data_IF_311150566943
#
_entry.id   IF_311150566943
#
_cell.length_a   1.000
_cell.length_b   1.000
_cell.length_c   1.000
_cell.angle_alpha   90.00
_cell.angle_beta   90.00
_cell.angle_gamma   90.00
#
_symmetry.space_group_name_H-M   'P 1'
#
loop_
_entity.id
_entity.type
_entity.pdbx_description
1 polymer ?
#
# COMPACT_ATOMS: atom_id res chain seq x y z
N UNK A 1 17.75 4.01 4.59
CA UNK A 1 17.55 2.84 4.01
C UNK A 1 16.80 2.46 2.57
N UNK A 2 17.03 2.85 1.55
CA UNK A 2 16.27 2.86 0.24
C UNK A 2 16.08 1.39 -0.27
N UNK A 3 15.03 0.69 -0.32
CA UNK A 3 15.10 -1.04 -0.95
C UNK A 3 14.11 -0.86 -2.05
N UNK A 4 14.90 -0.58 -3.40
CA UNK A 4 14.45 -1.21 -4.80
C UNK A 4 14.70 -2.35 -4.48
N UNK A 5 13.54 -3.55 -4.96
CA UNK A 5 13.31 -4.27 -5.84
C UNK A 5 12.28 -4.77 -6.61
N UNK A 6 12.73 -4.37 -8.02
CA UNK A 6 11.88 -4.63 -8.96
C UNK A 6 12.35 -6.19 -8.89
N UNK A 7 11.61 -7.25 -9.81
CA UNK A 7 12.06 -8.12 -10.59
C UNK A 7 11.00 -9.43 -10.90
N UNK A 8 11.01 -9.31 -12.17
CA UNK A 8 10.60 -11.20 -12.56
C UNK A 8 8.88 -11.26 -13.10
N UNK A 9 8.56 -11.63 -14.44
CA UNK A 9 7.58 -11.82 -14.93
C UNK A 9 6.29 -13.14 -14.21
N UNK A 10 5.31 -13.32 -14.66
CA UNK A 10 4.50 -14.23 -15.30
C UNK A 10 2.59 -14.14 -15.12
N UNK A 11 2.02 -14.11 -16.89
CA UNK A 11 1.09 -13.69 -16.27
C UNK A 11 -0.07 -15.32 -15.98
N UNK A 12 -1.23 -14.94 -15.26
CA UNK A 12 -2.12 -15.96 -14.85
C UNK A 12 -3.35 -15.75 -14.23
N UNK A 13 -4.25 -15.05 -14.24
CA UNK A 13 -5.76 -14.99 -13.54
C UNK A 13 -5.44 -13.48 -13.01
N UNK A 14 -5.97 -12.93 -13.46
CA UNK A 14 -6.42 -11.09 -13.60
C UNK A 14 -7.15 -10.97 -12.21
N UNK A 15 -8.09 -12.38 -11.98
CA UNK A 15 -9.26 -11.32 -10.36
C UNK A 15 -8.40 -12.31 -9.40
N UNK A 16 -7.26 -13.16 -9.09
CA UNK A 16 -6.60 -13.53 -8.21
C UNK A 16 -6.36 -13.20 -7.32
N UNK A 17 -5.92 -11.76 -7.42
CA UNK A 17 -5.49 -10.98 -6.80
C UNK A 17 -5.53 -9.73 -6.46
N UNK A 18 -7.29 -9.76 -6.82
CA UNK A 18 -7.77 -8.18 -6.47
C UNK A 18 -8.54 -8.04 -5.12
N UNK A 19 -7.46 -7.32 -4.21
CA UNK A 19 -7.92 -6.98 -2.75
C UNK A 19 -9.42 -6.98 -2.45
N UNK A 20 -10.10 -7.60 -1.55
CA UNK A 20 -11.65 -7.94 -1.18
C UNK A 20 -11.35 -7.28 0.67
N UNK A 21 -12.65 -6.86 0.70
CA UNK A 21 -12.82 -6.79 2.08
C UNK A 21 -13.32 -7.79 2.90
N UNK A 22 -12.48 -7.98 4.09
CA UNK A 22 -12.95 -9.46 4.83
C UNK A 22 -11.68 -10.85 4.69
N UNK A 23 -10.76 -10.05 3.56
CA UNK A 23 -9.74 -11.14 3.46
C UNK A 23 -8.78 -11.29 4.47
N UNK A 24 -9.00 -12.48 4.86
CA UNK A 24 -7.84 -12.80 6.05
C UNK A 24 -6.54 -13.42 6.14
N UNK A 25 -5.39 -12.82 6.52
CA UNK A 25 -4.05 -13.11 6.41
C UNK A 25 -3.23 -13.86 7.93
N UNK A 26 -2.52 -14.68 7.59
CA UNK A 26 -2.19 -15.21 9.17
C UNK A 26 -0.57 -14.12 9.48
N UNK A 27 -0.10 -13.19 8.38
CA UNK A 27 0.66 -12.01 9.29
C UNK A 27 0.63 -10.61 8.57
N UNK A 28 1.01 -9.66 8.85
CA UNK A 28 1.25 -8.48 8.43
C UNK A 28 1.84 -8.58 7.27
N UNK A 29 3.04 -9.35 7.13
CA UNK A 29 3.72 -9.16 5.77
C UNK A 29 3.07 -9.81 4.15
N UNK A 30 2.48 -11.39 4.75
CA UNK A 30 1.36 -11.89 3.79
C UNK A 30 0.46 -11.04 3.25
N UNK A 31 0.07 -9.98 3.72
CA UNK A 31 -1.04 -8.85 3.01
C UNK A 31 -0.22 -7.62 2.28
N UNK A 32 1.06 -7.43 2.64
CA UNK A 32 1.96 -6.42 2.63
C UNK A 32 2.22 -7.35 0.82
N UNK A 33 2.63 -8.71 0.76
CA UNK A 33 3.01 -9.43 -0.44
C UNK A 33 1.55 -9.90 -1.23
N UNK A 34 0.35 -9.90 -0.70
CA UNK A 34 -0.56 -9.81 -1.38
C UNK A 34 -0.88 -8.44 -2.27
N UNK A 35 -0.90 -7.64 -1.72
CA UNK A 35 -1.39 -6.31 -1.84
C UNK A 35 -0.04 -5.95 -2.95
N UNK A 36 1.44 -5.98 -2.80
CA UNK A 36 2.40 -5.73 -4.25
C UNK A 36 2.07 -6.73 -5.31
N UNK A 37 2.11 -7.89 -5.31
CA UNK A 37 1.25 -8.57 -6.59
C UNK A 37 -0.11 -7.95 -7.21
N UNK A 38 -0.83 -7.59 -5.99
CA UNK A 38 -2.02 -6.36 -6.79
C UNK A 38 -1.46 -5.68 -7.77
N UNK A 39 -0.71 -4.76 -6.58
CA UNK A 39 -0.17 -3.55 -7.40
C UNK A 39 1.49 -3.59 -8.14
N UNK A 40 1.74 -4.47 -8.41
CA UNK A 40 2.60 -4.99 -9.61
C UNK A 40 1.30 -5.13 -11.07
N UNK A 41 0.36 -6.19 -10.87
CA UNK A 41 -0.45 -6.37 -12.16
C UNK A 41 -1.19 -4.77 -12.51
N UNK A 42 -1.74 -4.68 -11.66
CA UNK A 42 -2.30 -3.20 -12.11
C UNK A 42 -1.05 -1.88 -12.29
N UNK A 43 -0.01 -1.97 -11.80
CA UNK A 43 1.42 -0.97 -12.67
C UNK A 43 1.31 0.10 -11.69
N UNK A 44 1.35 0.76 -10.35
CA UNK A 44 1.49 0.93 -9.28
C UNK A 44 2.59 0.88 -8.61
N UNK A 45 3.51 1.78 -7.71
CA UNK A 45 4.44 1.35 -6.75
C UNK A 45 3.83 1.78 -5.26
N UNK A 46 3.96 0.90 -3.98
CA UNK A 46 3.92 0.79 -3.29
C UNK A 46 4.39 1.12 -2.01
N UNK A 47 3.72 2.04 -1.19
CA UNK A 47 4.35 2.79 0.55
C UNK A 47 3.63 2.06 1.28
N UNK A 48 4.29 2.56 2.58
CA UNK A 48 3.28 2.89 3.33
C UNK A 48 2.77 3.68 4.15
N UNK A 49 1.66 4.49 4.24
CA UNK A 49 1.15 5.56 4.90
C UNK A 49 0.92 5.43 6.13
N UNK A 50 0.63 4.47 6.85
CA UNK A 50 0.39 5.09 8.28
C UNK A 50 0.36 3.49 8.72
N UNK A 51 1.12 3.07 10.14
CA UNK A 51 0.71 1.96 11.21
C UNK A 51 0.31 2.62 12.48
N UNK A 52 -0.71 2.13 13.18
CA UNK A 52 -1.41 1.98 14.08
C UNK A 52 -0.81 0.82 15.12
N UNK A 53 -0.40 1.38 16.54
CA UNK A 53 0.05 0.46 17.44
C UNK A 53 -0.89 0.43 18.21
N UNK A 54 -1.15 -0.43 19.36
CA UNK A 54 -1.41 -0.54 20.76
C UNK A 54 -1.07 0.09 22.17
N UNK A 55 -0.99 0.04 23.11
CA UNK A 55 -0.57 0.64 24.40
C UNK A 55 0.47 -0.32 24.92
N UNK A 56 0.68 -0.98 24.13
CA UNK A 56 2.07 -2.21 24.46
C UNK A 56 3.18 -2.20 23.06
N UNK A 57 2.49 -1.30 22.25
CA UNK A 57 3.43 -1.20 20.85
C UNK A 57 3.52 -1.87 19.95
N UNK A 58 2.24 -2.78 19.77
CA UNK A 58 2.29 -3.70 19.30
C UNK A 58 1.22 -3.42 17.70
N UNK A 59 1.69 -3.67 16.45
CA UNK A 59 1.13 -3.00 15.15
C UNK A 59 -0.15 -3.89 15.18
N UNK A 60 -1.41 -2.61 15.59
CA UNK A 60 -2.80 -3.29 15.42
C UNK A 60 -3.65 -2.82 13.89
N UNK A 61 -2.64 -1.61 12.88
CA UNK A 61 -3.10 -1.77 11.81
C UNK A 61 -2.28 -0.97 11.16
N UNK A 62 -2.21 -1.44 10.05
CA UNK A 62 -1.45 -0.53 8.85
C UNK A 62 -1.92 -0.32 7.54
N UNK A 63 -2.06 0.70 6.81
CA UNK A 63 -2.48 1.32 5.16
C UNK A 63 -1.13 1.49 4.25
N UNK A 64 -0.66 0.29 3.59
CA UNK A 64 -0.30 0.57 2.41
C UNK A 64 -1.17 0.94 1.17
N UNK A 65 -0.94 2.00 0.89
CA UNK A 65 -1.54 2.62 -0.33
C UNK A 65 -0.18 2.96 -1.98
N UNK A 66 -0.83 3.48 -2.88
CA UNK A 66 0.04 3.95 -3.67
C UNK A 66 1.32 5.14 -3.92
N UNK A 67 2.33 4.97 -4.22
CA UNK A 67 3.09 6.06 -3.49
C UNK A 67 3.18 7.23 -4.03
N UNK A 68 2.15 6.80 -5.61
CA UNK A 68 1.32 7.97 -6.30
C UNK A 68 0.91 9.14 -5.69
N UNK A 69 0.14 8.57 -4.47
CA UNK A 69 -0.72 8.77 -3.91
C UNK A 69 -0.53 10.46 -3.09
N UNK A 70 -1.40 11.38 -2.90
CA UNK A 70 -1.55 12.92 -2.45
C UNK A 70 -1.51 14.11 -4.39
N UNK A 71 -1.62 15.41 -3.46
CA UNK A 71 -1.04 16.29 -4.60
C UNK A 71 -0.23 16.98 -3.88
N UNK A 72 0.79 17.49 -4.93
CA UNK A 72 2.13 18.26 -4.50
C UNK A 72 1.88 19.62 -3.80
N UNK A 73 1.47 19.97 -2.65
CA UNK A 73 1.43 21.41 -2.17
C UNK A 73 2.39 22.07 -3.34
N UNK A 74 2.39 23.18 -3.54
CA UNK A 74 3.69 23.59 -4.49
C UNK A 74 4.50 24.34 -2.90
N UNK A 75 5.55 24.14 -2.79
CA UNK A 75 6.30 24.71 -1.55
C UNK A 75 7.74 25.29 -2.35
N UNK A 76 7.66 25.31 -3.38
CA UNK A 76 8.41 26.14 -4.33
C UNK A 76 8.15 27.47 -4.98
N UNK A 77 8.54 28.73 -4.52
CA UNK A 77 7.94 30.24 -5.59
C UNK A 77 9.32 29.67 -6.38
N UNK A 78 10.03 29.10 -6.35
CA UNK A 78 10.90 29.06 -7.93
C UNK A 78 10.06 28.46 -8.91
N UNK A 79 9.84 28.83 -9.71
CA UNK A 79 9.02 28.60 -11.08
C UNK A 79 10.26 27.96 -12.07
N UNK A 80 11.18 28.42 -11.93
CA UNK A 80 12.46 28.24 -12.87
C UNK A 80 12.88 26.38 -12.86
N UNK A 81 12.26 25.28 -11.94
CA UNK A 81 12.97 24.66 -11.58
C UNK A 81 11.89 23.01 -11.20
N UNK A 82 10.67 22.59 -11.94
CA UNK A 82 9.82 21.85 -11.28
C UNK A 82 10.35 20.79 -11.09
N UNK A 83 10.59 20.26 -9.44
CA UNK A 83 10.88 19.17 -9.24
C UNK A 83 9.62 18.23 -9.71
N UNK A 84 9.94 17.13 -10.90
CA UNK A 84 9.31 16.10 -10.90
C UNK A 84 7.97 15.82 -9.74
N UNK A 85 7.42 15.53 -10.13
CA UNK A 85 6.04 14.92 -8.81
C UNK A 85 5.68 13.49 -9.29
N UNK A 86 6.42 12.48 -8.55
CA UNK A 86 5.80 11.18 -8.51
C UNK A 86 4.47 11.43 -7.84
N UNK A 87 3.59 12.17 -7.88
CA UNK A 87 2.41 12.55 -7.05
C UNK A 87 1.37 12.46 -8.16
N UNK A 88 0.66 12.10 -8.77
CA UNK A 88 -0.54 12.30 -9.51
C UNK A 88 -1.78 12.10 -9.43
N UNK A 89 -2.34 12.03 -7.15
CA UNK A 89 -3.51 11.81 -6.90
C UNK A 89 -3.79 10.40 -7.24
N UNK A 90 -3.55 9.33 -7.00
CA UNK A 90 -3.62 7.54 -7.42
C UNK A 90 -4.08 7.99 -5.89
N UNK A 91 -5.38 7.05 -5.57
CA UNK A 91 -6.44 6.48 -5.00
C UNK A 91 -6.30 5.32 -4.38
N UNK A 92 -5.25 4.46 -4.54
CA UNK A 92 -5.19 2.94 -4.63
C UNK A 92 -4.86 2.58 -2.85
N UNK A 93 -5.26 2.12 -2.55
CA UNK A 93 -4.74 1.91 -0.75
C UNK A 93 -5.63 0.82 -0.32
N UNK A 94 -5.12 -0.12 0.31
CA UNK A 94 -5.77 -0.51 1.65
C UNK A 94 -6.13 -0.35 3.25
N UNK A 95 -7.07 -0.96 4.01
CA UNK A 95 -6.75 -0.29 5.11
C UNK A 95 -6.75 -2.11 6.23
N UNK A 96 -5.89 -2.07 6.69
CA UNK A 96 -5.72 -3.98 7.51
C UNK A 96 -5.68 -3.49 8.70
N UNK A 97 -6.31 -4.36 9.46
CA UNK A 97 -6.11 -4.49 11.08
C UNK A 97 -6.52 -6.18 11.59
N UNK A 98 -5.81 -5.91 12.75
CA UNK A 98 -6.00 -7.29 13.51
C UNK A 98 -7.49 -7.21 13.71
N UNK A 99 -8.14 -8.23 14.00
CA UNK A 99 -9.47 -9.21 14.38
C UNK A 99 -9.35 -9.84 15.69
N UNK A 100 -10.91 -9.88 16.59
CA UNK A 100 -10.42 -10.48 17.45
C UNK A 100 -9.82 -11.91 17.45
N UNK A 101 -9.16 -12.51 16.39
CA UNK A 101 -8.55 -13.78 16.83
C UNK A 101 -7.09 -13.32 16.66
N UNK A 102 -7.08 -12.35 16.47
CA UNK A 102 -5.44 -11.96 16.21
C UNK A 102 -5.20 -12.22 14.88
N UNK A 103 -5.37 -12.34 13.78
CA UNK A 103 -5.63 -12.31 12.15
C UNK A 103 -5.57 -10.97 11.81
N UNK A 104 -4.82 -10.87 10.75
CA UNK A 104 -4.54 -9.45 9.88
C UNK A 104 -6.03 -9.72 9.08
N UNK A 105 -6.75 -8.51 8.78
CA UNK A 105 -8.06 -8.43 7.99
C UNK A 105 -7.70 -7.09 7.04
N UNK A 106 -8.08 -7.08 5.54
CA UNK A 106 -8.25 -6.17 4.90
C UNK A 106 -10.18 -5.60 5.49
N UNK A 107 -10.04 -4.78 5.65
CA UNK A 107 -11.13 -4.14 6.72
C UNK A 107 -11.74 -3.08 5.43
N UNK A 108 -11.08 -2.81 4.73
CA UNK A 108 -11.44 -1.33 3.29
C UNK A 108 -10.74 -1.34 2.20
N UNK A 109 -11.03 -1.51 1.23
CA UNK A 109 -10.46 -1.11 -0.10
C UNK A 109 -10.93 0.19 -1.27
N UNK A 110 -9.40 0.55 -1.85
CA UNK A 110 -10.34 2.38 -1.94
C UNK A 110 -9.73 2.31 -3.26
#
# INVERSE_FOLDING_TARGET
MNTNVGDGDNIGDECEHIPKTSMKFPTKDAVYDFYKKYAKSVGFPVRHRTSKKDKEGNLIAFVPECSRAGKKGSRSKNCLKPQPSMQNGCLARIREKIDYAGSWVISQVF
#
